data_IF_056527852120
#
_entry.id   IF_056527852120
#
_cell.length_a   1.000
_cell.length_b   1.000
_cell.length_c   1.000
_cell.angle_alpha   90.00
_cell.angle_beta   90.00
_cell.angle_gamma   90.00
#
_symmetry.space_group_name_H-M   'P 1'
#
loop_
_entity.id
_entity.type
_entity.pdbx_description
1 polymer ?
#
# COMPACT_ATOMS: atom_id res chain seq x y z
N UNK A 1 17.96 -8.73 -1.00
CA UNK A 1 17.25 -8.00 0.38
C UNK A 1 16.33 -6.66 0.07
N UNK A 2 17.88 -5.74 -0.30
CA UNK A 2 17.19 -4.76 -0.51
C UNK A 2 16.31 -4.33 -1.40
N UNK A 3 15.93 -5.24 -2.97
CA UNK A 3 15.04 -4.93 -3.85
C UNK A 3 13.39 -5.36 -3.03
N UNK A 4 13.44 -6.35 -2.20
CA UNK A 4 12.05 -6.68 -1.30
C UNK A 4 12.32 -5.63 -0.39
N UNK A 5 12.65 -5.24 0.26
CA UNK A 5 12.59 -3.97 0.89
C UNK A 5 11.70 -2.79 0.76
N UNK A 6 12.62 -2.46 -0.94
CA UNK A 6 12.31 -0.86 -1.92
C UNK A 6 10.76 -1.16 -2.02
N UNK A 7 10.87 -2.55 -2.82
CA UNK A 7 8.94 -2.83 -3.67
C UNK A 7 8.18 -2.58 -2.50
N UNK A 8 8.65 -3.43 -1.19
CA UNK A 8 7.37 -3.28 -0.26
C UNK A 8 7.14 -2.09 0.60
N UNK A 9 8.18 -1.31 0.61
CA UNK A 9 7.92 -0.11 1.10
C UNK A 9 7.82 1.20 0.04
N UNK A 10 7.87 0.99 -1.10
CA UNK A 10 7.36 1.77 -1.93
C UNK A 10 5.94 1.23 -2.18
N UNK A 11 5.53 0.59 -2.43
CA UNK A 11 4.05 -0.17 -2.36
C UNK A 11 3.15 0.25 -0.99
N UNK A 12 3.85 0.08 0.16
CA UNK A 12 3.16 0.25 1.71
C UNK A 12 2.69 1.80 1.46
N UNK A 13 3.96 2.79 0.69
CA UNK A 13 3.70 4.42 0.74
C UNK A 13 2.40 5.12 -0.13
N UNK A 14 2.68 4.36 -1.26
CA UNK A 14 1.95 4.74 -2.25
C UNK A 14 0.52 4.20 -2.20
N UNK A 15 0.22 2.89 -1.47
CA UNK A 15 -0.94 2.07 -1.26
C UNK A 15 -1.89 2.54 0.18
N UNK A 16 -0.64 2.94 0.89
CA UNK A 16 -1.38 3.92 2.11
C UNK A 16 -1.84 5.34 2.02
N UNK A 17 -1.09 5.80 0.98
CA UNK A 17 -1.32 7.44 0.65
C UNK A 17 -2.42 7.60 0.16
N UNK A 18 -3.57 8.29 -0.04
CA UNK A 18 -4.68 8.37 -1.41
C UNK A 18 -5.49 9.76 -0.48
N UNK A 19 -6.10 10.49 -1.95
CA UNK A 19 -7.04 11.53 -1.44
C UNK A 19 -8.24 11.81 -2.79
N UNK A 20 -9.15 11.95 -1.99
CA UNK A 20 -10.27 11.85 -2.91
C UNK A 20 -10.34 13.02 -4.58
N UNK A 21 -8.99 14.15 -3.96
CA UNK A 21 -8.82 15.04 -4.83
C UNK A 21 -8.29 15.21 -5.92
N UNK A 22 -7.40 13.70 -5.44
CA UNK A 22 -6.25 12.93 -6.43
C UNK A 22 -7.39 11.54 -7.52
N UNK A 23 -8.52 11.34 -6.71
CA UNK A 23 -9.07 10.47 -7.33
C UNK A 23 -8.11 8.77 -7.47
N UNK A 24 -7.27 8.61 -6.07
CA UNK A 24 -6.84 7.46 -5.78
C UNK A 24 -5.85 7.16 -7.34
N UNK A 25 -4.95 8.23 -7.86
CA UNK A 25 -4.17 8.17 -9.21
C UNK A 25 -2.98 7.22 -8.57
N UNK A 26 -2.46 7.33 -7.45
CA UNK A 26 -1.79 6.71 -6.77
C UNK A 26 -1.27 5.31 -6.91
N UNK A 27 -2.85 4.23 -7.01
CA UNK A 27 -2.79 3.32 -7.71
C UNK A 27 -3.01 2.95 -8.56
N UNK A 28 -2.79 3.42 -10.46
CA UNK A 28 -2.18 3.30 -11.22
C UNK A 28 -0.89 3.20 -11.35
N UNK A 29 -0.15 4.06 -10.38
CA UNK A 29 1.28 3.73 -10.41
C UNK A 29 1.52 2.24 -9.81
N UNK A 30 0.91 2.09 -8.94
CA UNK A 30 1.21 0.90 -8.12
C UNK A 30 1.04 -0.84 -9.47
N UNK A 31 0.29 -0.76 -10.55
CA UNK A 31 -0.21 -1.60 -11.00
C UNK A 31 1.39 -2.10 -12.11
N UNK A 32 2.26 -1.38 -12.67
CA UNK A 32 3.25 -2.28 -13.27
C UNK A 32 4.39 -3.08 -12.08
N UNK A 33 4.01 -2.69 -10.69
CA UNK A 33 4.53 -3.81 -9.52
C UNK A 33 4.16 -4.53 -9.03
N UNK A 34 2.85 -4.72 -9.57
CA UNK A 34 1.97 -5.83 -8.76
C UNK A 34 1.80 -6.86 -9.52
N UNK A 35 1.15 -7.79 -9.17
CA UNK A 35 0.30 -9.02 -9.86
C UNK A 35 -0.63 -8.92 -10.80
N UNK A 36 -1.42 -8.93 -11.82
CA UNK A 36 -2.56 -9.23 -12.00
C UNK A 36 -3.59 -9.47 -11.46
N UNK A 37 -3.39 -9.98 -10.05
CA UNK A 37 -4.21 -10.37 -9.03
C UNK A 37 -4.59 -8.82 -8.43
N UNK A 38 -3.16 -8.46 -7.71
CA UNK A 38 -3.21 -7.57 -7.10
C UNK A 38 -3.84 -6.29 -8.10
N UNK A 39 -3.39 -6.14 -9.40
CA UNK A 39 -3.99 -4.75 -9.91
C UNK A 39 -5.42 -5.02 -10.31
N UNK A 40 -6.22 -6.26 -9.96
CA UNK A 40 -7.85 -6.47 -10.32
C UNK A 40 -8.29 -5.60 -8.80
N UNK A 41 -7.53 -5.96 -7.96
CA UNK A 41 -7.65 -5.76 -6.34
C UNK A 41 -7.83 -4.45 -6.06
N UNK A 42 -6.58 -3.44 -6.57
CA UNK A 42 -6.98 -1.73 -6.69
C UNK A 42 -7.50 -1.56 -6.94
N UNK A 43 -8.29 -1.90 -7.99
CA UNK A 43 -9.51 -1.45 -9.13
C UNK A 43 -10.93 -1.38 -8.31
N UNK A 44 -11.05 -2.74 -7.47
CA UNK A 44 -12.00 -2.88 -6.83
C UNK A 44 -11.59 -2.49 -5.87
N UNK A 45 -11.10 -2.08 -4.98
CA UNK A 45 -10.53 -1.14 -3.48
C UNK A 45 -11.13 0.02 -4.13
N UNK A 46 -10.56 0.77 -4.80
CA UNK A 46 -10.68 2.32 -5.31
C UNK A 46 -12.33 2.43 -5.47
N UNK A 47 -13.05 1.35 -5.72
CA UNK A 47 -14.81 1.40 -5.92
C UNK A 47 -15.40 1.59 -4.45
N UNK A 48 -14.29 0.49 -3.81
CA UNK A 48 -14.96 0.39 -1.81
C UNK A 48 -14.70 1.68 -1.18
N UNK A 49 -13.50 2.33 -1.83
CA UNK A 49 -13.05 3.59 -0.78
C UNK A 49 -14.16 4.65 -1.19
N UNK A 50 -14.14 5.00 -2.32
CA UNK A 50 -15.23 5.82 -2.94
C UNK A 50 -17.22 5.79 -2.40
N UNK A 51 -17.19 4.31 -1.96
CA UNK A 51 -18.37 4.38 -1.58
C UNK A 51 -18.56 4.37 0.07
N UNK A 52 -17.09 4.67 0.58
CA UNK A 52 -17.07 4.35 1.87
C UNK A 52 -16.72 5.76 2.13
N UNK A 53 -16.39 6.92 1.36
CA UNK A 53 -15.88 8.09 2.13
C UNK A 53 -17.37 8.91 2.59
N UNK A 54 -16.78 9.09 3.93
CA UNK A 54 -17.71 10.68 4.31
C UNK A 54 -17.45 11.98 3.82
N UNK A 55 -18.28 13.02 3.49
CA UNK A 55 -18.31 14.43 2.89
C UNK A 55 -17.06 14.73 3.47
N UNK A 56 -16.66 14.70 4.83
CA UNK A 56 -15.44 15.60 5.15
C UNK A 56 -14.41 15.01 5.28
N UNK A 57 -14.15 13.74 4.45
CA UNK A 57 -12.84 12.91 4.14
C UNK A 57 -12.07 13.84 3.52
N UNK A 58 -10.80 13.81 3.53
CA UNK A 58 -10.04 14.68 2.69
C UNK A 58 -8.82 13.07 1.67
N UNK A 59 -8.01 12.78 2.60
CA UNK A 59 -7.32 11.76 2.30
C UNK A 59 -6.07 11.14 3.36
N UNK A 60 -5.38 10.31 3.27
CA UNK A 60 -4.48 9.49 4.02
C UNK A 60 -3.25 9.97 3.49
N UNK A 61 -2.37 10.45 4.59
CA UNK A 61 -0.94 10.67 3.87
C UNK A 61 -0.28 9.37 4.81
N UNK A 62 1.09 8.01 4.15
CA UNK A 62 1.38 7.18 4.94
C UNK A 62 2.63 7.26 4.60
N UNK A 63 3.88 7.41 5.72
CA UNK A 63 4.98 7.00 5.92
C UNK A 63 5.60 5.98 6.53
N UNK A 64 6.14 5.08 6.24
CA UNK A 64 7.12 4.25 6.61
C UNK A 64 7.98 4.71 7.85
N UNK A 65 7.37 3.61 8.72
CA UNK A 65 9.00 3.86 10.41
C UNK A 65 9.54 3.22 10.24
N UNK A 66 9.42 1.50 9.36
CA UNK A 66 10.06 0.41 9.90
C UNK A 66 9.91 -0.77 9.14
N UNK A 67 10.70 -1.37 8.61
CA UNK A 67 10.42 -2.50 7.91
C UNK A 67 11.16 -3.80 8.26
N UNK A 68 10.51 -5.08 8.11
CA UNK A 68 11.22 -6.77 8.68
C UNK A 68 10.66 -7.67 7.74
N UNK A 69 11.56 -8.19 7.43
CA UNK A 69 11.75 -8.85 6.27
C UNK A 69 11.01 -10.53 7.34
N UNK A 70 10.17 -11.00 7.15
CA UNK A 70 9.50 -12.09 7.87
C UNK A 70 9.89 -13.36 7.29
N UNK A 71 9.86 -13.40 6.17
CA UNK A 71 10.27 -14.46 5.00
C UNK A 71 10.86 -14.18 3.62
N UNK A 72 12.06 -14.60 3.50
CA UNK A 72 12.63 -14.57 1.37
C UNK A 72 12.97 -16.05 1.56
N UNK A 73 12.83 -16.28 -0.03
CA UNK A 73 13.26 -16.94 -0.36
C UNK A 73 14.08 -16.36 -2.21
N UNK A 74 14.31 -17.41 -2.94
CA UNK A 74 14.21 -16.90 -4.18
C UNK A 74 13.22 -16.59 -5.33
N UNK A 75 12.00 -17.10 -4.69
CA UNK A 75 10.59 -16.90 -5.59
C UNK A 75 9.87 -16.09 -4.44
N UNK A 76 9.76 -16.04 -3.32
CA UNK A 76 8.56 -15.39 -2.57
C UNK A 76 9.49 -14.67 -1.35
N UNK A 77 8.50 -13.56 -0.78
CA UNK A 77 8.80 -13.15 0.25
C UNK A 77 8.08 -12.16 1.23
N UNK A 78 7.68 -12.31 2.34
CA UNK A 78 7.10 -11.42 3.17
C UNK A 78 7.48 -10.55 4.10
N UNK A 79 7.10 -9.36 3.88
CA UNK A 79 7.90 -7.65 4.94
C UNK A 79 6.66 -7.50 5.34
N UNK A 80 6.59 -7.30 6.56
CA UNK A 80 5.71 -6.56 7.90
C UNK A 80 6.64 -5.08 7.84
N UNK A 81 5.72 -4.34 7.16
CA UNK A 81 5.67 -2.64 6.93
C UNK A 81 4.75 -2.06 8.43
N UNK A 82 5.96 -1.51 9.43
CA UNK A 82 5.02 -0.37 10.38
C UNK A 82 5.31 0.81 9.52
N UNK A 83 3.78 1.26 9.83
CA UNK A 83 3.29 2.82 8.94
C UNK A 83 2.92 3.85 10.12
N UNK A 84 2.80 4.75 9.66
CA UNK A 84 2.05 6.39 10.41
C UNK A 84 1.00 6.72 9.17
N UNK A 85 0.03 6.22 9.54
CA UNK A 85 -1.16 7.03 8.96
C UNK A 85 -1.38 8.42 9.43
N UNK A 86 -1.68 9.43 8.58
CA UNK A 86 -2.08 10.65 9.26
C UNK A 86 -3.35 10.70 7.88
N UNK A 87 -4.73 10.62 8.68
CA UNK A 87 -5.87 11.22 8.03
C UNK A 87 -6.16 12.63 8.21
N UNK A 88 -6.76 13.04 7.15
CA UNK A 88 -6.95 14.95 6.84
C UNK A 88 -8.98 14.66 6.74
N UNK A 89 -9.06 15.22 7.52
CA UNK A 89 -10.69 15.31 7.45
C UNK A 89 -10.74 16.83 7.52
N UNK A 90 -11.45 17.60 6.61
CA UNK A 90 -11.28 19.37 6.75
C UNK A 90 -10.63 19.82 7.62
N UNK A 91 -10.52 20.06 8.72
CA UNK A 91 -9.63 21.04 9.74
C UNK A 91 -9.00 20.51 10.69
N UNK A 92 -9.40 19.02 10.89
CA UNK A 92 -8.80 17.65 11.27
C UNK A 92 -8.01 16.90 11.17
N UNK A 93 -6.82 16.74 11.52
CA UNK A 93 -5.92 15.93 11.30
C UNK A 93 -5.41 14.49 12.51
N UNK A 94 -6.11 13.15 12.20
CA UNK A 94 -6.27 12.02 13.13
C UNK A 94 -5.02 11.34 12.37
N UNK A 95 -3.72 11.28 13.38
CA UNK A 95 -2.36 10.02 13.53
C UNK A 95 -2.63 8.46 13.76
N UNK A 96 -2.65 7.66 13.59
CA UNK A 96 -2.87 6.45 13.70
C UNK A 96 -1.25 5.67 12.92
N UNK A 97 -1.34 4.55 13.75
CA UNK A 97 0.50 3.42 13.78
C UNK A 97 -0.76 2.24 13.32
N UNK A 98 -0.22 1.82 12.31
CA UNK A 98 -0.89 0.50 11.67
C UNK A 98 0.32 -0.28 11.01
N UNK A 99 0.49 -1.72 10.87
CA UNK A 99 1.44 -2.84 10.39
C UNK A 99 0.49 -2.80 9.21
N UNK A 100 1.53 -3.01 8.25
CA UNK A 100 1.07 -3.89 6.81
C UNK A 100 1.70 -5.23 6.46
N UNK A 101 1.22 -6.59 6.53
CA UNK A 101 1.90 -7.28 5.85
C UNK A 101 2.27 -7.27 4.07
N UNK A 102 3.13 -7.09 3.32
CA UNK A 102 3.21 -7.14 2.22
C UNK A 102 3.70 -8.59 1.70
N UNK A 103 3.10 -9.15 0.42
CA UNK A 103 3.35 -10.67 -0.11
C UNK A 103 4.55 -10.14 -1.07
N UNK A 104 5.35 -10.45 -1.30
CA UNK A 104 6.07 -10.66 -3.01
C UNK A 104 6.39 -12.07 -3.97
N UNK A 105 6.26 -11.59 -4.74
CA UNK A 105 6.39 -13.12 -6.36
C UNK A 105 7.58 -12.37 -6.53
N UNK A 106 8.69 -13.27 -6.84
CA UNK A 106 9.71 -12.79 -8.08
C UNK A 106 9.29 -13.81 -9.40
N UNK A 107 8.82 -12.58 -10.17
CA UNK A 107 8.33 -12.65 -11.67
C UNK A 107 8.72 -12.01 -12.61
N UNK A 108 9.10 -12.75 -13.83
CA UNK A 108 9.69 -11.72 -15.23
C UNK A 108 10.72 -10.77 -14.68
N UNK A 109 11.73 -11.65 -13.93
CA UNK A 109 13.33 -10.54 -12.92
C UNK A 109 12.92 -9.60 -12.44
N UNK A 110 11.95 -9.42 -12.01
CA UNK A 110 11.54 -8.42 -10.94
C UNK A 110 10.69 -8.82 -9.37
N UNK A 111 10.40 -8.63 -8.65
CA UNK A 111 9.54 -8.30 -7.32
C UNK A 111 8.29 -7.88 -7.28
N UNK A 112 7.66 -8.52 -7.90
CA UNK A 112 6.04 -7.85 -7.59
C UNK A 112 5.27 -8.17 -6.61
N UNK A 113 4.25 -7.52 -6.26
CA UNK A 113 3.76 -7.48 -4.74
C UNK A 113 2.18 -8.11 -5.05
N UNK A 114 1.48 -9.50 -4.78
CA UNK A 114 1.16 -10.20 -4.74
C UNK A 114 0.34 -10.03 -3.38
N UNK A 115 -0.20 -9.56 -2.46
CA UNK A 115 -0.82 -9.19 -1.58
C UNK A 115 -0.53 -8.32 -0.72
N UNK A 116 -1.26 -7.46 0.29
CA UNK A 116 -1.25 -6.63 0.71
C UNK A 116 -2.06 -6.37 1.95
N UNK A 117 -1.84 -6.36 3.29
CA UNK A 117 -3.11 -6.55 4.44
C UNK A 117 -2.57 -5.96 5.39
N UNK A 118 -3.27 -4.62 6.10
CA UNK A 118 -3.33 -4.32 7.23
C UNK A 118 -3.29 -5.12 8.49
N UNK A 119 -2.63 -5.13 9.36
CA UNK A 119 -2.77 -5.74 10.68
C UNK A 119 -3.56 -4.92 11.68
#
# INVERSE_FOLDING_TARGET
DTAIKNTAINFAERFGSYSVAANFSNFEELKPFSTPTVVQWLDQYKTQLLAKQGIDFVGITTKVVSTKIISSSEAVASVLISTQQSETYKTEQKTTYKDMLVKLVWQNSKWLVDGAYWQ
#
